data_IF_052425689739
#
_entry.id   IF_052425689739
#
_cell.length_a   1.000
_cell.length_b   1.000
_cell.length_c   1.000
_cell.angle_alpha   90.00
_cell.angle_beta   90.00
_cell.angle_gamma   90.00
#
_symmetry.space_group_name_H-M   'P 1'
#
loop_
_entity.id
_entity.type
_entity.pdbx_description
1 polymer ?
#
# COMPACT_ATOMS: atom_id res chain seq x y z
N UNK A 1 20.68 9.20 31.21
CA UNK A 1 20.63 8.72 30.14
C UNK A 1 18.84 8.38 29.66
N UNK A 2 18.06 8.63 29.39
CA UNK A 2 16.83 7.82 29.22
C UNK A 2 16.53 7.12 27.81
N UNK A 3 16.55 6.63 27.72
CA UNK A 3 16.37 5.78 26.22
C UNK A 3 15.15 5.96 25.51
N UNK A 4 14.93 7.03 24.88
CA UNK A 4 13.34 6.80 23.99
C UNK A 4 13.60 5.35 23.74
N UNK A 5 12.21 4.45 23.67
CA UNK A 5 12.05 3.63 23.45
C UNK A 5 10.61 3.83 22.12
N UNK A 6 11.41 3.86 21.10
CA UNK A 6 10.15 4.30 19.84
C UNK A 6 8.97 3.50 19.58
N UNK A 7 8.02 4.01 20.15
CA UNK A 7 6.77 3.39 20.30
C UNK A 7 6.73 2.88 19.06
N UNK A 8 6.64 1.63 18.83
CA UNK A 8 6.15 0.58 17.68
C UNK A 8 4.68 0.97 16.84
N UNK A 9 4.58 1.53 16.00
CA UNK A 9 3.26 1.20 15.51
C UNK A 9 2.46 0.11 15.84
N UNK A 10 1.23 0.12 16.18
CA UNK A 10 -0.04 -0.92 16.18
C UNK A 10 -0.09 -1.68 14.99
N UNK A 11 0.21 -0.87 14.03
CA UNK A 11 -0.27 -1.18 12.38
C UNK A 11 0.67 -1.62 11.77
N UNK A 12 0.65 -2.84 10.70
CA UNK A 12 1.52 -3.04 9.69
C UNK A 12 1.96 -2.24 8.95
N UNK A 13 3.33 -2.05 8.97
CA UNK A 13 4.04 -1.21 7.66
C UNK A 13 5.54 -1.18 7.53
N UNK A 14 6.18 -0.60 6.16
CA UNK A 14 7.39 -0.67 5.94
C UNK A 14 8.56 0.18 6.39
N UNK A 15 9.00 -0.19 7.58
CA UNK A 15 10.59 -0.21 8.24
C UNK A 15 11.25 0.13 7.47
N UNK A 16 11.95 1.14 7.26
CA UNK A 16 13.53 1.13 6.77
C UNK A 16 14.59 0.91 7.57
N UNK A 17 14.86 -0.30 7.56
CA UNK A 17 15.89 -0.55 8.96
C UNK A 17 17.59 -0.30 8.30
N UNK A 18 17.95 0.40 8.63
CA UNK A 18 19.47 0.87 8.17
C UNK A 18 20.61 0.01 8.97
N UNK A 19 20.41 -0.57 10.39
CA UNK A 19 21.48 -1.10 10.88
C UNK A 19 21.28 -2.35 10.43
N UNK A 20 22.61 -2.55 10.45
CA UNK A 20 23.07 -4.20 9.81
C UNK A 20 22.91 -5.22 10.98
N UNK A 21 22.79 -5.11 12.46
CA UNK A 21 22.43 -6.29 13.29
C UNK A 21 20.82 -5.93 13.55
N UNK A 22 20.17 -5.24 13.57
CA UNK A 22 18.63 -5.08 13.69
C UNK A 22 18.13 -5.41 12.26
N UNK A 23 18.66 -5.45 11.07
CA UNK A 23 18.32 -6.20 9.70
C UNK A 23 18.73 -8.10 10.44
N UNK A 24 19.55 -8.35 10.74
CA UNK A 24 19.62 -9.64 11.22
C UNK A 24 18.85 -10.08 12.22
N UNK A 25 17.94 -9.44 12.41
CA UNK A 25 17.17 -9.85 13.90
C UNK A 25 15.59 -9.83 12.98
N UNK A 26 15.82 -9.65 11.98
CA UNK A 26 14.49 -9.71 11.05
C UNK A 26 14.22 -10.87 10.39
N UNK A 27 12.85 -12.06 10.19
CA UNK A 27 12.98 -13.13 9.52
C UNK A 27 13.13 -12.67 8.30
N UNK A 28 13.55 -13.89 7.61
CA UNK A 28 14.23 -14.15 6.45
C UNK A 28 12.26 -14.85 5.71
N UNK A 29 12.32 -14.44 4.39
CA UNK A 29 10.55 -14.55 4.16
C UNK A 29 11.53 -15.34 2.63
N UNK A 30 10.68 -15.97 1.71
CA UNK A 30 10.73 -16.11 0.34
C UNK A 30 9.84 -15.52 -0.38
N UNK A 31 10.16 -15.21 -1.79
CA UNK A 31 9.60 -14.40 -2.66
C UNK A 31 8.99 -15.66 -3.58
N UNK A 32 8.45 -15.61 -4.40
CA UNK A 32 8.34 -16.44 -5.97
C UNK A 32 9.63 -17.31 -6.37
N UNK A 33 10.38 -16.04 -6.54
CA UNK A 33 12.20 -16.83 -6.94
C UNK A 33 12.52 -17.80 -6.05
N UNK A 34 12.60 -17.41 -4.68
CA UNK A 34 13.22 -18.13 -3.67
C UNK A 34 12.59 -19.36 -3.74
N UNK A 35 11.20 -19.34 -3.36
CA UNK A 35 10.35 -20.38 -3.31
C UNK A 35 10.65 -21.66 -4.07
N UNK A 36 10.94 -21.09 -6.14
CA UNK A 36 11.16 -22.28 -6.69
C UNK A 36 13.40 -22.93 -6.50
N UNK A 37 13.73 -21.55 -6.37
CA UNK A 37 15.49 -21.51 -5.61
C UNK A 37 15.37 -22.66 -4.81
N UNK A 38 14.45 -22.89 -3.46
CA UNK A 38 14.55 -23.71 -2.40
C UNK A 38 13.85 -24.98 -2.72
N UNK A 39 12.99 -24.94 -3.69
CA UNK A 39 12.12 -26.28 -3.78
C UNK A 39 12.94 -27.35 -3.57
N UNK A 40 14.18 -27.59 -3.75
CA UNK A 40 15.23 -28.97 -3.73
C UNK A 40 15.52 -28.90 -2.38
N UNK A 41 15.60 -28.09 -1.36
CA UNK A 41 15.86 -28.74 0.00
C UNK A 41 14.86 -28.73 0.58
N UNK A 42 14.66 -29.99 1.77
CA UNK A 42 14.03 -30.06 2.92
C UNK A 42 14.10 -28.73 3.87
N UNK A 43 12.54 -28.49 4.40
CA UNK A 43 11.94 -27.19 5.30
C UNK A 43 12.63 -27.10 6.06
N UNK A 44 13.59 -27.93 6.92
CA UNK A 44 14.56 -27.71 8.24
C UNK A 44 15.79 -26.92 7.34
N UNK A 45 16.14 -27.32 6.47
CA UNK A 45 17.55 -26.60 5.49
C UNK A 45 17.13 -25.40 5.41
N UNK A 46 15.82 -25.59 4.59
CA UNK A 46 15.49 -23.94 3.81
C UNK A 46 15.34 -22.98 5.21
N UNK A 47 14.57 -23.54 5.78
CA UNK A 47 14.17 -22.64 7.02
C UNK A 47 16.00 -21.94 7.79
N UNK A 48 16.94 -22.85 7.99
CA UNK A 48 18.01 -22.41 8.46
C UNK A 48 19.17 -21.45 7.24
N UNK A 49 19.03 -21.60 5.85
CA UNK A 49 19.65 -20.75 4.85
C UNK A 49 19.01 -19.66 4.91
N UNK A 50 17.25 -19.64 5.17
CA UNK A 50 16.58 -18.05 4.37
C UNK A 50 17.26 -17.20 5.75
N UNK A 51 17.26 -18.23 7.05
CA UNK A 51 17.58 -17.11 8.30
C UNK A 51 18.90 -16.00 8.13
N UNK A 52 20.11 -17.80 7.56
CA UNK A 52 21.54 -16.87 7.33
C UNK A 52 21.67 -16.42 5.88
N UNK A 53 21.38 -16.01 4.62
CA UNK A 53 21.45 -15.92 3.76
C UNK A 53 20.40 -15.32 3.01
N UNK A 54 19.21 -14.96 3.33
CA UNK A 54 18.00 -14.55 2.41
C UNK A 54 18.21 -12.81 2.83
N UNK A 55 17.89 -12.20 1.67
CA UNK A 55 18.13 -10.93 1.22
C UNK A 55 16.62 -10.49 1.34
N UNK A 56 15.94 -11.07 1.36
CA UNK A 56 14.03 -10.99 1.80
C UNK A 56 14.32 -11.05 3.18
N UNK A 57 14.13 -9.73 3.52
CA UNK A 57 13.82 -9.62 5.24
C UNK A 57 12.86 -8.35 5.46
N UNK A 58 12.00 -9.03 6.22
CA UNK A 58 10.60 -7.81 7.01
C UNK A 58 10.12 -8.03 8.20
N UNK A 59 9.39 -7.49 8.26
CA UNK A 59 8.79 -7.50 9.68
C UNK A 59 7.22 -7.92 9.66
N UNK A 60 6.66 -7.34 8.60
CA UNK A 60 5.16 -7.12 8.07
C UNK A 60 5.36 -7.93 6.61
N UNK A 61 4.67 -9.02 6.58
CA UNK A 61 4.24 -9.22 5.49
C UNK A 61 3.91 -8.46 4.36
N UNK A 62 4.17 -7.94 2.95
CA UNK A 62 3.36 -7.11 2.41
C UNK A 62 2.05 -7.82 1.97
N UNK A 63 0.70 -7.93 2.17
CA UNK A 63 -0.30 -8.38 1.80
C UNK A 63 -0.51 -8.47 0.29
N UNK A 64 -0.79 -9.64 -0.13
CA UNK A 64 -1.47 -9.71 -1.56
C UNK A 64 -2.48 -8.86 -2.55
N UNK A 65 -1.54 -8.25 -3.19
CA UNK A 65 -2.82 -7.11 -4.13
C UNK A 65 -4.30 -7.36 -4.17
N UNK A 66 -5.10 -6.75 -3.32
CA UNK A 66 -6.88 -7.09 -3.33
C UNK A 66 -7.57 -7.94 -4.86
N UNK A 67 -8.11 -8.17 -4.78
CA UNK A 67 -9.05 -8.52 -5.87
C UNK A 67 -9.28 -7.47 -6.35
N UNK A 68 -9.64 -7.35 -8.03
CA UNK A 68 -9.79 -6.22 -8.44
C UNK A 68 -9.06 -5.30 -8.93
N UNK A 69 -7.94 -5.16 -7.90
CA UNK A 69 -6.92 -3.86 -7.81
C UNK A 69 -6.47 -3.46 -9.39
N UNK A 70 -6.29 -4.69 -9.66
CA UNK A 70 -5.26 -4.32 -11.63
C UNK A 70 -6.73 -4.12 -12.68
N UNK A 71 -7.94 -3.99 -12.69
CA UNK A 71 -8.71 -3.71 -13.55
C UNK A 71 -8.77 -2.39 -13.76
N UNK A 72 -8.50 -2.24 -15.30
CA UNK A 72 -8.09 -0.54 -15.79
C UNK A 72 -9.40 -0.15 -15.92
N UNK A 73 -10.78 -0.81 -15.85
CA UNK A 73 -11.73 0.19 -15.84
C UNK A 73 -12.73 0.91 -14.36
N UNK A 74 -13.12 1.30 -14.21
CA UNK A 74 -14.41 1.43 -13.18
C UNK A 74 -15.37 0.75 -13.02
N UNK A 75 -15.87 0.05 -12.22
CA UNK A 75 -16.45 -0.89 -12.10
C UNK A 75 -17.76 0.11 -12.06
N UNK A 76 -19.30 -0.77 -12.26
CA UNK A 76 -20.20 0.19 -12.29
C UNK A 76 -20.56 0.23 -10.90
N UNK A 77 -21.57 1.07 -10.62
CA UNK A 77 -22.20 1.80 -9.13
C UNK A 77 -22.95 0.13 -8.50
N UNK A 78 -23.47 -1.08 -9.18
CA UNK A 78 -24.00 -2.38 -8.70
C UNK A 78 -23.31 -2.51 -7.57
N UNK A 79 -21.74 -3.38 -9.15
CA UNK A 79 -20.62 -3.61 -8.40
C UNK A 79 -19.47 -2.92 -7.34
N UNK A 80 -19.36 -1.90 -7.10
CA UNK A 80 -19.10 -1.11 -6.55
C UNK A 80 -19.70 -1.17 -5.00
N UNK A 81 -21.25 -1.60 -5.02
CA UNK A 81 -22.17 -2.05 -4.23
C UNK A 81 -21.69 -3.48 -3.89
N UNK A 82 -21.73 -4.52 -4.45
CA UNK A 82 -21.25 -5.66 -4.40
C UNK A 82 -19.45 -6.30 -3.57
N UNK A 83 -18.78 -5.58 -3.94
CA UNK A 83 -17.60 -5.28 -3.50
C UNK A 83 -17.28 -4.86 -2.31
N UNK A 84 -18.47 -4.26 -2.08
CA UNK A 84 -18.78 -3.59 -0.61
C UNK A 84 -17.36 -1.99 -0.43
N UNK A 85 -17.30 -1.69 -1.94
CA UNK A 85 -16.77 -0.14 -2.24
C UNK A 85 -17.93 0.87 -1.49
N UNK A 86 -19.15 0.76 -1.51
CA UNK A 86 -20.30 1.49 -1.37
C UNK A 86 -20.80 0.88 -0.14
N UNK A 87 -21.17 1.35 0.82
CA UNK A 87 -21.95 0.97 2.07
C UNK A 87 -22.91 1.58 1.61
N UNK A 88 -23.92 1.17 1.05
CA UNK A 88 -25.56 2.21 1.46
C UNK A 88 -25.78 1.77 2.86
N UNK A 89 -26.07 3.55 2.98
CA UNK A 89 -26.45 3.78 4.58
C UNK A 89 -27.63 4.02 4.59
N UNK A 90 -28.70 3.27 5.50
CA UNK A 90 -29.71 2.91 5.73
C UNK A 90 -30.71 4.99 6.08
N UNK A 91 -29.61 5.38 6.50
CA UNK A 91 -29.90 6.90 7.44
C UNK A 91 -28.46 7.70 6.78
N UNK A 92 -28.40 8.16 5.20
CA UNK A 92 -27.82 8.82 4.98
C UNK A 92 -27.56 9.96 6.03
N UNK A 93 -26.44 10.44 6.13
CA UNK A 93 -25.80 12.01 6.99
C UNK A 93 -26.13 13.12 5.96
N UNK A 94 -27.19 14.26 6.27
CA UNK A 94 -27.42 15.13 5.46
C UNK A 94 -26.11 15.60 5.10
N UNK A 95 -25.40 15.64 3.70
CA UNK A 95 -24.10 16.01 3.57
C UNK A 95 -24.07 17.40 3.38
N UNK A 96 -23.32 18.16 3.99
CA UNK A 96 -22.83 19.40 4.20
C UNK A 96 -22.97 20.34 3.17
N UNK A 97 -24.39 20.96 2.82
CA UNK A 97 -24.35 21.80 1.32
C UNK A 97 -22.71 22.93 1.59
N UNK A 98 -22.39 23.26 0.42
CA UNK A 98 -20.87 23.67 0.30
C UNK A 98 -22.03 25.22 0.70
N UNK A 99 -21.41 26.00 2.01
CA UNK A 99 -22.18 27.23 1.93
C UNK A 99 -21.92 28.28 0.96
N UNK A 100 -20.81 28.28 0.53
CA UNK A 100 -20.92 29.48 -1.02
C UNK A 100 -20.73 28.08 -2.23
N UNK A 101 -21.55 28.80 -3.44
CA UNK A 101 -21.15 27.79 -4.39
C UNK A 101 -19.50 28.61 -5.08
N UNK A 102 -18.92 27.34 -5.92
CA UNK A 102 -17.81 27.48 -6.42
C UNK A 102 -18.07 28.36 -7.98
N UNK A 103 -17.43 29.72 -7.75
CA UNK A 103 -17.86 30.30 -8.71
C UNK A 103 -15.87 30.45 -9.50
N UNK A 104 -16.23 28.94 -10.13
CA UNK A 104 -14.97 29.42 -11.35
C UNK A 104 -14.83 30.40 -12.39
N UNK A 105 -13.71 31.10 -11.65
CA UNK A 105 -13.61 32.42 -13.34
C UNK A 105 -12.56 31.74 -13.92
N UNK A 106 -12.68 31.21 -14.63
CA UNK A 106 -11.94 30.81 -16.08
C UNK A 106 -11.64 32.49 -16.51
N UNK A 107 -9.79 32.10 -16.56
CA UNK A 107 -9.46 33.04 -17.33
C UNK A 107 -9.70 33.33 -18.07
N UNK A 108 -10.22 34.34 -19.37
CA UNK A 108 -10.13 34.10 -20.92
C UNK A 108 -8.88 33.91 -21.57
N UNK A 109 -8.47 33.10 -22.26
CA UNK A 109 -7.26 32.80 -23.25
C UNK A 109 -7.11 34.39 -23.56
N UNK A 110 -6.01 34.91 -23.40
CA UNK A 110 -5.55 35.88 -24.30
C UNK A 110 -5.67 35.79 -25.41
N UNK A 111 -6.53 37.05 -26.47
CA UNK A 111 -6.41 37.11 -28.51
C UNK A 111 -5.01 37.44 -28.71
N UNK A 112 -4.11 36.49 -29.07
CA UNK A 112 -3.39 37.13 -30.15
C UNK A 112 -3.49 38.03 -31.06
N UNK A 113 -2.97 39.46 -30.90
CA UNK A 113 -3.00 40.41 -31.81
C UNK A 113 -2.39 39.97 -33.24
N UNK A 114 -3.27 39.71 -34.39
CA UNK A 114 -2.45 39.76 -34.98
C UNK A 114 -1.98 40.98 -36.25
N UNK A 115 -0.28 41.32 -35.98
CA UNK A 115 -0.12 42.13 -36.81
C UNK A 115 0.55 41.92 -37.56
N UNK A 116 -0.34 42.92 -38.84
CA UNK A 116 -0.30 42.85 -39.96
C UNK A 116 1.21 42.87 -40.33
#
# INVERSE_FOLDING_TARGET
MKKNKAQHPTFAHVAVVRKKDERRKLKGTTCKECEVYYAHLPEEEKQKKLSACSRHRFLYIPPCTPENFWEVGFPSTQTCIERGYIKEEKNPQARSRRRQPFNALFSPKGKKILKT
#
